data_IF_997492704340
#
_entry.id   IF_997492704340
#
_cell.length_a   1.000
_cell.length_b   1.000
_cell.length_c   1.000
_cell.angle_alpha   90.00
_cell.angle_beta   90.00
_cell.angle_gamma   90.00
#
_symmetry.space_group_name_H-M   'P 1'
#
loop_
_entity.id
_entity.type
_entity.pdbx_description
1 polymer ?
#
# COMPACT_ATOMS: atom_id res chain seq x y z
N UNK A 1 -5.49 -18.49 20.99
CA UNK A 1 -3.94 -18.24 20.90
C UNK A 1 -4.85 -16.72 20.56
N UNK A 2 -3.40 -16.13 21.73
CA UNK A 2 -3.41 -14.83 21.30
C UNK A 2 -2.74 -14.45 19.39
N UNK A 3 -3.21 -13.25 18.84
CA UNK A 3 -2.63 -13.35 17.51
C UNK A 3 -1.11 -12.74 17.77
N UNK A 4 -0.12 -13.28 17.71
CA UNK A 4 1.36 -13.05 17.70
C UNK A 4 1.31 -11.88 16.41
N UNK A 5 1.75 -10.58 17.37
CA UNK A 5 1.95 -9.15 16.47
C UNK A 5 3.13 -9.67 15.56
N UNK A 6 3.23 -8.86 14.48
CA UNK A 6 4.67 -9.11 13.41
C UNK A 6 5.94 -8.40 14.15
N UNK A 7 6.42 -8.84 14.35
CA UNK A 7 8.06 -8.21 14.56
C UNK A 7 8.65 -7.29 13.95
N UNK A 8 9.55 -6.34 14.42
CA UNK A 8 10.26 -5.04 13.68
C UNK A 8 10.92 -6.02 12.22
N UNK A 9 11.52 -7.09 11.99
CA UNK A 9 12.32 -7.59 10.89
C UNK A 9 11.00 -8.00 9.93
N UNK A 10 9.51 -8.45 10.73
CA UNK A 10 8.57 -9.26 9.64
C UNK A 10 8.19 -7.81 8.92
N UNK A 11 7.93 -6.64 9.99
CA UNK A 11 7.64 -5.48 9.30
C UNK A 11 8.54 -5.16 7.61
N UNK A 12 9.95 -5.20 7.92
CA UNK A 12 10.62 -4.78 7.52
C UNK A 12 11.13 -5.64 5.90
N UNK A 13 11.03 -7.18 6.27
CA UNK A 13 10.83 -8.34 5.37
C UNK A 13 9.55 -7.94 3.91
N UNK A 14 8.83 -7.58 4.82
CA UNK A 14 7.52 -6.86 4.35
C UNK A 14 7.30 -5.85 3.10
N UNK A 15 7.57 -4.67 3.62
CA UNK A 15 8.31 -3.32 3.18
C UNK A 15 9.36 -3.73 1.82
N UNK A 16 10.34 -4.00 2.15
CA UNK A 16 11.31 -5.06 0.96
C UNK A 16 10.54 -5.30 0.14
N UNK A 17 9.71 -6.52 0.25
CA UNK A 17 8.30 -7.04 -0.80
C UNK A 17 7.79 -5.86 -1.63
N UNK A 18 7.49 -5.36 -0.63
CA UNK A 18 6.38 -3.60 -1.90
C UNK A 18 7.05 -2.80 -2.40
N UNK A 19 8.51 -2.90 -2.17
CA UNK A 19 9.32 -2.40 -2.71
C UNK A 19 10.06 -2.87 -4.10
N UNK A 20 10.10 -4.16 -4.04
CA UNK A 20 10.43 -5.24 -5.15
C UNK A 20 9.14 -5.01 -6.36
N UNK A 21 8.28 -5.00 -5.54
CA UNK A 21 7.30 -5.34 -6.29
C UNK A 21 6.46 -3.91 -7.43
N UNK A 22 6.68 -2.59 -6.48
CA UNK A 22 6.57 -2.12 -7.26
C UNK A 22 7.85 -1.42 -8.37
N UNK A 23 8.79 -1.92 -8.50
CA UNK A 23 10.28 -1.93 -9.46
C UNK A 23 9.51 -3.06 -10.66
N UNK A 24 9.18 -3.84 -9.70
CA UNK A 24 8.55 -5.15 -10.79
C UNK A 24 7.63 -4.89 -11.73
N UNK A 25 6.80 -4.53 -11.22
CA UNK A 25 5.11 -3.85 -11.69
C UNK A 25 5.13 -2.54 -12.25
N UNK A 26 5.78 -1.75 -12.06
CA UNK A 26 5.65 -0.43 -12.26
C UNK A 26 6.82 -0.16 -12.75
N UNK A 27 8.19 -0.39 -13.03
CA UNK A 27 9.64 -0.28 -13.43
C UNK A 27 10.20 1.45 -12.72
N UNK A 28 9.65 1.47 -11.22
CA UNK A 28 10.49 2.20 -10.41
C UNK A 28 11.78 2.19 -10.00
N UNK A 29 12.84 2.94 -9.85
CA UNK A 29 14.11 2.66 -9.48
C UNK A 29 13.77 2.15 -8.04
N UNK A 30 14.90 1.25 -7.22
CA UNK A 30 14.74 1.36 -5.76
C UNK A 30 14.45 2.08 -4.66
N UNK A 31 15.29 3.40 -5.05
CA UNK A 31 15.19 4.82 -4.28
C UNK A 31 13.48 5.51 -4.09
N UNK A 32 13.52 5.63 -5.99
CA UNK A 32 11.74 5.80 -5.87
C UNK A 32 10.86 5.30 -5.40
N UNK A 33 11.05 3.67 -5.30
CA UNK A 33 10.12 2.58 -4.46
C UNK A 33 9.79 3.06 -3.37
N UNK A 34 11.00 2.94 -3.02
CA UNK A 34 11.22 3.26 -1.24
C UNK A 34 10.82 4.34 -0.61
N UNK A 35 10.56 5.56 -1.38
CA UNK A 35 10.01 6.93 -1.00
C UNK A 35 8.72 7.17 -1.15
N UNK A 36 8.22 6.07 -2.07
CA UNK A 36 6.65 6.17 -2.44
C UNK A 36 6.14 5.21 -1.22
N UNK A 37 7.19 3.96 -0.59
CA UNK A 37 6.49 3.51 0.46
C UNK A 37 6.41 4.04 1.97
N UNK A 38 7.69 4.96 1.85
CA UNK A 38 8.31 5.60 3.16
C UNK A 38 6.96 6.73 3.20
N UNK A 39 6.35 7.31 2.06
CA UNK A 39 5.19 8.41 1.99
C UNK A 39 4.03 8.03 2.19
N UNK A 40 3.56 6.93 1.75
CA UNK A 40 2.47 5.95 1.94
C UNK A 40 2.67 5.86 3.27
N UNK A 41 3.58 5.23 4.12
CA UNK A 41 3.23 4.43 5.65
C UNK A 41 3.18 5.94 6.38
N UNK A 42 4.05 7.34 6.29
CA UNK A 42 3.79 7.98 6.86
C UNK A 42 2.76 8.69 7.33
N UNK A 43 2.15 9.01 5.68
CA UNK A 43 0.52 9.40 5.18
C UNK A 43 -0.44 8.97 5.85
N UNK A 44 -0.62 7.52 5.56
CA UNK A 44 -1.58 6.68 5.96
C UNK A 44 -1.64 6.10 7.63
N UNK A 45 -0.47 6.36 8.19
CA UNK A 45 -0.88 6.19 10.04
C UNK A 45 -0.79 7.32 10.41
N UNK A 46 -0.61 8.43 9.84
CA UNK A 46 -1.17 10.02 10.75
C UNK A 46 -3.08 10.32 10.61
N UNK A 47 -3.26 10.16 11.97
CA UNK A 47 -4.29 10.44 12.13
C UNK A 47 -5.10 11.84 11.64
N UNK A 48 -4.59 12.80 11.60
CA UNK A 48 -4.68 14.25 10.65
C UNK A 48 -4.84 14.01 9.59
N UNK A 49 -3.99 13.37 8.90
CA UNK A 49 -3.81 13.55 7.51
C UNK A 49 -5.20 12.44 6.74
N UNK A 50 -5.31 11.19 7.42
CA UNK A 50 -6.60 9.89 7.32
C UNK A 50 -7.72 11.08 7.15
N UNK A 51 -7.88 11.54 8.40
CA UNK A 51 -9.14 12.48 8.65
C UNK A 51 -9.77 13.53 7.33
N UNK A 52 -8.51 14.15 6.94
CA UNK A 52 -8.58 15.20 5.98
C UNK A 52 -9.35 14.51 4.66
N UNK A 53 -9.00 13.23 4.36
CA UNK A 53 -9.35 12.51 3.33
C UNK A 53 -10.50 11.43 3.54
N UNK A 54 -11.20 11.41 5.03
CA UNK A 54 -12.25 10.65 5.22
C UNK A 54 -11.65 9.07 5.47
N UNK A 55 -10.41 8.64 5.35
CA UNK A 55 -9.63 7.24 5.31
C UNK A 55 -9.76 7.09 6.86
N UNK A 56 -9.69 5.49 6.82
CA UNK A 56 -9.49 5.01 8.16
C UNK A 56 -8.06 5.29 8.29
N UNK A 57 -7.19 5.58 9.55
CA UNK A 57 -5.77 5.14 10.33
C UNK A 57 -5.64 3.77 9.95
N UNK A 58 -4.22 3.16 8.71
CA UNK A 58 -3.86 2.21 8.90
C UNK A 58 -2.67 2.02 9.34
N UNK A 59 -3.24 0.41 10.64
CA UNK A 59 -2.22 -0.05 11.17
C UNK A 59 -1.05 -1.24 10.25
N UNK A 60 -0.33 -1.76 11.14
CA UNK A 60 0.48 -2.79 10.70
C UNK A 60 -0.69 -4.05 10.26
N UNK A 61 -1.12 -4.19 11.42
CA UNK A 61 -2.15 -5.43 10.50
C UNK A 61 -3.65 -4.86 9.56
N UNK A 62 -3.43 -3.80 9.43
CA UNK A 62 -4.14 -3.33 7.76
C UNK A 62 -3.31 -4.05 6.58
N UNK A 63 -1.66 -3.28 6.95
CA UNK A 63 -0.55 -4.11 6.11
C UNK A 63 -0.23 -5.29 5.71
N UNK A 64 -0.84 -5.87 6.50
CA UNK A 64 -0.17 -7.58 6.36
C UNK A 64 -1.44 -8.21 5.67
N UNK A 65 -2.56 -7.58 6.04
CA UNK A 65 -3.82 -8.00 5.46
C UNK A 65 -4.13 -7.67 3.93
N UNK A 66 -3.27 -6.95 3.20
CA UNK A 66 -4.02 -6.24 2.25
C UNK A 66 -2.83 -7.03 1.44
N UNK A 67 -1.95 -7.65 2.26
CA UNK A 67 -0.16 -7.88 1.33
C UNK A 67 0.44 -7.55 1.17
N UNK A 68 1.73 -8.00 0.48
CA UNK A 68 2.49 -6.79 -0.52
C UNK A 68 2.03 -6.24 -1.41
N UNK A 69 1.64 -7.72 -2.34
CA UNK A 69 0.89 -6.88 -3.71
C UNK A 69 -0.06 -5.56 -3.98
N UNK A 70 -1.08 -6.18 -2.62
CA UNK A 70 -1.76 -5.25 -2.41
C UNK A 70 -1.67 -4.17 -2.06
N UNK A 71 -0.73 -4.03 -1.26
CA UNK A 71 -0.11 -2.61 -0.85
C UNK A 71 0.86 -1.86 -1.76
N UNK A 72 1.40 -2.41 -2.87
CA UNK A 72 1.97 -2.20 -3.87
C UNK A 72 1.43 -1.23 -4.66
N UNK A 73 0.11 -1.88 -4.84
CA UNK A 73 -1.00 -1.42 -5.94
C UNK A 73 -1.94 0.01 -5.25
N UNK A 74 -1.71 -0.73 -4.07
CA UNK A 74 -2.83 0.58 -3.43
C UNK A 74 -1.77 2.31 -3.43
N UNK A 75 -0.54 2.12 -3.27
CA UNK A 75 0.79 2.80 -3.18
C UNK A 75 0.48 3.83 -4.73
N UNK A 76 0.75 2.63 -5.71
CA UNK A 76 0.33 3.14 -7.41
C UNK A 76 -0.66 4.04 -7.36
N UNK A 77 -1.63 3.29 -6.76
CA UNK A 77 -3.30 4.07 -7.04
C UNK A 77 -3.21 5.04 -6.67
N UNK A 78 -2.66 5.28 -5.20
CA UNK A 78 -3.14 6.98 -4.57
C UNK A 78 -2.00 7.80 -4.97
N UNK A 79 -0.64 7.46 -4.54
CA UNK A 79 0.49 8.29 -4.97
C UNK A 79 0.98 8.57 -6.29
N UNK A 80 0.79 7.63 -7.22
CA UNK A 80 1.32 7.82 -8.73
C UNK A 80 -0.03 8.07 -9.31
N UNK A 81 -0.97 7.61 -9.82
CA UNK A 81 -2.54 7.91 -10.30
C UNK A 81 -3.36 9.10 -9.65
N UNK A 82 -3.01 9.26 -8.60
CA UNK A 82 -3.59 10.49 -7.38
C UNK A 82 -5.08 10.41 -7.68
N UNK A 83 -5.41 9.07 -7.45
CA UNK A 83 -6.84 8.46 -7.33
C UNK A 83 -7.20 8.42 -6.30
N UNK A 84 -8.76 8.32 -6.46
CA UNK A 84 -9.69 8.56 -5.13
C UNK A 84 -9.38 7.43 -4.19
N UNK A 85 -8.65 8.45 -2.64
CA UNK A 85 -8.55 7.10 -2.04
C UNK A 85 -9.95 6.04 -1.06
N UNK A 86 -11.06 6.31 -1.60
CA UNK A 86 -12.08 5.73 -1.39
C UNK A 86 -12.05 4.05 -1.45
N UNK A 87 -11.83 3.37 -0.78
CA UNK A 87 -11.96 2.06 -0.66
C UNK A 87 -12.33 1.09 -1.16
N UNK A 88 -13.70 1.45 -1.89
CA UNK A 88 -14.47 0.98 -3.08
C UNK A 88 -14.22 1.68 -4.23
N UNK A 89 -13.81 2.90 -4.81
CA UNK A 89 -13.14 3.18 -6.36
C UNK A 89 -11.87 2.41 -6.19
N UNK A 90 -11.00 2.62 -5.55
CA UNK A 90 -9.51 1.18 -4.98
C UNK A 90 -9.73 -0.09 -5.89
N UNK A 91 -11.17 -0.52 -4.74
CA UNK A 91 -11.23 -2.80 -5.05
C UNK A 91 -12.09 -2.38 -6.73
N UNK A 92 -12.89 -1.20 -7.67
CA UNK A 92 -12.97 -1.19 -8.52
C UNK A 92 -11.74 -0.95 -9.70
N UNK A 93 -11.21 -0.35 -9.54
CA UNK A 93 -9.85 -0.05 -10.73
C UNK A 93 -9.09 -1.03 -10.08
N UNK A 94 -8.92 -1.88 -9.43
CA UNK A 94 -7.96 -3.17 -8.91
C UNK A 94 -8.90 -4.40 -10.01
N UNK A 95 -9.87 -4.40 -9.64
CA UNK A 95 -11.08 -5.53 -10.44
C UNK A 95 -10.84 -5.00 -12.18
N UNK A 96 -10.51 -4.15 -12.20
CA UNK A 96 -10.54 -3.65 -13.73
C UNK A 96 -9.01 -3.99 -14.50
N UNK A 97 -8.01 -4.21 -13.52
CA UNK A 97 -7.03 -4.60 -14.24
C UNK A 97 -6.98 -5.91 -14.54
N UNK A 98 -8.03 -6.58 -13.73
CA UNK A 98 -7.55 -8.42 -14.01
C UNK A 98 -8.37 -8.59 -15.26
N UNK A 99 -9.87 -7.47 -15.27
CA UNK A 99 -10.64 -7.41 -16.81
C UNK A 99 -10.28 -7.05 -18.13
N UNK A 100 -9.10 -6.48 -18.30
CA UNK A 100 -8.06 -5.98 -19.89
C UNK A 100 -7.20 -6.87 -19.86
N UNK A 101 -6.87 -7.97 -19.06
CA UNK A 101 -6.03 -8.83 -19.01
C UNK A 101 -6.44 -10.68 -19.92
N UNK A 102 -7.77 -10.57 -19.86
CA UNK A 102 -8.61 -11.49 -20.45
C UNK A 102 -9.40 -11.07 -21.53
#
# INVERSE_FOLDING_TARGET
MKPMLPTDDDTNIFFDKVVFLLQDNFGYSEVMASNLVHEYYEFFRDAESCDSINVPVQDDDFFFHESARGMALRIYYYLVLKADPDPHAFMKWRASLWRSKN
#
